data_IF_131783406876
#
_entry.id   IF_131783406876
#
_cell.length_a   1.000
_cell.length_b   1.000
_cell.length_c   1.000
_cell.angle_alpha   90.00
_cell.angle_beta   90.00
_cell.angle_gamma   90.00
#
_symmetry.space_group_name_H-M   'P 1'
#
loop_
_entity.id
_entity.type
_entity.pdbx_description
1 polymer ?
#
# COMPACT_ATOMS: atom_id res chain seq x y z
N UNK A 1 9.74 -9.83 8.01
CA UNK A 1 8.49 -8.77 7.66
C UNK A 1 7.30 -9.11 6.86
N UNK A 2 8.16 -9.06 5.54
CA UNK A 2 6.96 -9.53 4.01
C UNK A 2 5.80 -10.42 4.50
N UNK A 3 6.50 -11.75 4.81
CA UNK A 3 5.30 -12.89 4.91
C UNK A 3 4.55 -12.33 6.13
N UNK A 4 4.59 -11.59 7.55
CA UNK A 4 3.66 -11.73 8.19
C UNK A 4 2.50 -10.32 7.56
N UNK A 5 3.10 -9.25 6.59
CA UNK A 5 2.16 -8.35 6.07
C UNK A 5 1.48 -9.51 5.28
N UNK A 6 1.83 -10.39 4.58
CA UNK A 6 0.88 -11.23 3.09
C UNK A 6 0.36 -12.06 3.98
N UNK A 7 0.30 -12.82 5.20
CA UNK A 7 -0.39 -13.53 5.95
C UNK A 7 -1.82 -12.19 6.61
N UNK A 8 -1.28 -11.54 7.67
CA UNK A 8 -2.33 -10.51 8.10
C UNK A 8 -3.21 -10.13 6.84
N UNK A 9 -2.59 -9.57 5.91
CA UNK A 9 -3.89 -9.12 4.53
C UNK A 9 -4.42 -10.75 4.01
N UNK A 10 -4.00 -11.86 4.06
CA UNK A 10 -4.81 -13.04 3.64
C UNK A 10 -6.04 -12.83 4.81
N UNK A 11 -5.74 -12.59 6.37
CA UNK A 11 -6.44 -12.75 6.82
C UNK A 11 -7.79 -11.74 6.77
N UNK A 12 -7.46 -10.42 6.70
CA UNK A 12 -8.25 -9.71 6.56
C UNK A 12 -8.97 -9.54 5.20
N UNK A 13 -8.50 -10.20 3.73
CA UNK A 13 -9.39 -10.44 2.68
C UNK A 13 -10.62 -11.78 2.82
N UNK A 14 -10.27 -13.05 3.60
CA UNK A 14 -10.96 -14.09 4.11
C UNK A 14 -12.14 -13.42 5.17
N UNK A 15 -11.96 -12.75 5.44
CA UNK A 15 -12.92 -11.91 6.78
C UNK A 15 -13.31 -10.58 6.36
N UNK A 16 -13.05 -10.53 4.95
CA UNK A 16 -13.61 -9.00 4.36
C UNK A 16 -13.43 -7.98 4.88
N UNK A 17 -12.24 -7.67 6.08
CA UNK A 17 -12.52 -6.93 6.99
C UNK A 17 -11.34 -5.78 6.35
N UNK A 18 -11.68 -4.21 6.30
CA UNK A 18 -11.07 -3.22 5.35
C UNK A 18 -9.66 -2.98 6.40
N UNK A 19 -8.70 -2.76 5.02
CA UNK A 19 -8.11 -2.50 4.99
C UNK A 19 -6.86 -1.46 4.63
N UNK A 20 -5.78 -0.87 4.82
CA UNK A 20 -4.76 -0.12 4.19
C UNK A 20 -3.95 -0.52 4.97
N UNK A 21 -3.19 -1.13 3.72
CA UNK A 21 -1.52 -1.40 3.69
C UNK A 21 -0.67 -0.22 3.10
N UNK A 22 -0.28 0.68 3.43
CA UNK A 22 1.14 1.11 3.45
C UNK A 22 2.19 0.44 3.28
N UNK A 23 3.23 0.96 1.95
CA UNK A 23 4.65 0.52 1.80
C UNK A 23 4.97 1.75 1.54
N UNK A 24 6.48 1.90 1.48
CA UNK A 24 7.40 2.71 0.94
C UNK A 24 7.17 2.19 -0.54
N UNK A 25 7.64 3.70 -1.43
CA UNK A 25 7.79 3.39 -2.68
C UNK A 25 8.72 2.22 -3.25
N UNK A 26 10.08 1.99 -2.53
CA UNK A 26 10.70 1.20 -2.60
C UNK A 26 10.84 -0.42 -2.34
N UNK A 27 8.80 -0.13 -1.37
CA UNK A 27 9.37 -1.69 -0.97
C UNK A 27 9.57 -2.82 -2.29
N UNK A 28 9.80 -4.25 -1.34
CA UNK A 28 9.91 -5.41 -2.05
C UNK A 28 8.54 -6.16 -2.01
N UNK A 29 7.52 -6.11 -1.02
CA UNK A 29 6.37 -5.98 -1.27
C UNK A 29 5.71 -6.70 -2.49
N UNK A 30 5.40 -6.39 -3.27
CA UNK A 30 5.07 -6.24 -4.75
C UNK A 30 5.61 -7.45 -5.49
N UNK A 31 7.01 -7.67 -5.30
CA UNK A 31 7.38 -8.92 -5.61
C UNK A 31 7.67 -10.27 -4.47
N UNK A 32 6.61 -10.11 -3.63
CA UNK A 32 6.69 -11.37 -2.91
C UNK A 32 5.77 -12.32 -3.56
N UNK A 33 6.10 -13.82 -3.59
CA UNK A 33 4.94 -14.62 -4.75
C UNK A 33 4.14 -14.78 -4.18
N UNK A 34 3.93 -14.80 -2.51
CA UNK A 34 2.62 -14.54 -1.66
C UNK A 34 1.82 -13.11 -1.66
N UNK A 35 2.42 -12.37 -1.66
CA UNK A 35 1.24 -11.16 -2.25
C UNK A 35 1.07 -11.08 -3.47
N UNK A 36 1.96 -11.47 -4.75
CA UNK A 36 1.65 -11.74 -6.21
C UNK A 36 -0.23 -13.05 -6.28
N UNK A 37 0.12 -13.78 -5.85
CA UNK A 37 -0.67 -15.11 -5.30
C UNK A 37 -1.88 -14.31 -4.82
N UNK A 38 -2.15 -13.68 -3.32
CA UNK A 38 -3.32 -12.81 -3.15
C UNK A 38 -3.94 -11.93 -3.91
N UNK A 39 -3.06 -11.10 -4.94
CA UNK A 39 -3.63 -9.98 -5.83
C UNK A 39 -4.77 -10.33 -7.17
N UNK A 40 -3.93 -12.40 -7.15
CA UNK A 40 -4.85 -13.14 -8.16
C UNK A 40 -6.08 -13.32 -7.75
N UNK A 41 -5.77 -13.78 -5.99
CA UNK A 41 -7.08 -14.27 -5.65
C UNK A 41 -8.02 -13.07 -4.94
N UNK A 42 -7.85 -12.13 -4.84
CA UNK A 42 -8.24 -10.91 -4.14
C UNK A 42 -8.54 -9.27 -5.07
N UNK A 43 -9.41 -8.92 -5.30
CA UNK A 43 -9.35 -7.73 -5.64
C UNK A 43 -8.61 -6.54 -4.66
N UNK A 44 -7.41 -6.31 -4.82
CA UNK A 44 -6.63 -5.48 -4.13
C UNK A 44 -6.39 -4.47 -4.99
N UNK A 45 -6.87 -3.48 -4.56
CA UNK A 45 -6.53 -1.76 -5.21
C UNK A 45 -4.91 -1.34 -4.82
N UNK A 46 -4.13 -0.70 -5.82
CA UNK A 46 -3.34 0.25 -5.56
C UNK A 46 -3.32 1.48 -5.72
N UNK A 47 -2.98 2.70 -4.74
CA UNK A 47 -3.17 4.03 -5.29
C UNK A 47 -1.14 4.23 -4.44
N UNK A 48 -0.52 4.95 -5.35
CA UNK A 48 0.80 6.21 -4.97
C UNK A 48 -0.05 7.27 -4.45
N UNK A 49 0.93 7.75 -3.46
CA UNK A 49 1.07 8.98 -2.73
C UNK A 49 2.11 9.59 -2.73
N UNK A 50 2.26 11.01 -2.41
CA UNK A 50 3.40 11.55 -2.14
C UNK A 50 2.83 11.90 -0.74
N UNK A 51 3.50 11.62 0.60
CA UNK A 51 3.15 12.35 1.64
C UNK A 51 3.42 13.90 1.79
N UNK A 52 4.34 14.17 0.72
CA UNK A 52 5.32 15.89 0.70
C UNK A 52 3.73 16.35 0.20
N UNK A 53 2.84 16.10 -0.32
CA UNK A 53 1.47 16.42 -0.66
C UNK A 53 0.81 16.89 0.07
N UNK A 54 0.92 15.89 1.50
CA UNK A 54 -0.15 16.33 2.65
C UNK A 54 1.03 16.93 3.45
N UNK A 55 1.63 17.65 3.26
CA UNK A 55 2.19 18.79 4.43
C UNK A 55 3.65 17.92 4.81
N UNK A 56 4.27 16.95 4.86
CA UNK A 56 5.22 15.96 5.18
C UNK A 56 6.33 17.23 4.79
N UNK A 57 7.66 17.20 5.16
CA UNK A 57 8.93 18.03 4.97
C UNK A 57 9.31 17.25 3.87
N UNK A 58 9.90 16.12 3.42
CA UNK A 58 10.25 15.39 2.40
C UNK A 58 8.81 14.84 1.11
N UNK A 59 9.35 14.60 0.06
CA UNK A 59 8.95 14.11 -0.54
C UNK A 59 8.90 12.67 -0.39
N UNK A 60 7.99 11.56 0.03
CA UNK A 60 8.19 10.40 0.72
C UNK A 60 7.25 9.73 -0.64
N UNK A 61 7.50 8.86 -1.16
CA UNK A 61 6.48 7.99 -2.17
C UNK A 61 6.50 6.60 -1.46
N UNK A 62 4.92 6.90 -1.44
CA UNK A 62 4.17 5.52 -0.60
C UNK A 62 3.41 5.08 -1.79
N UNK A 63 3.06 4.14 -1.48
CA UNK A 63 2.09 2.79 -2.12
C UNK A 63 1.43 2.39 -1.13
N UNK A 64 -0.20 2.55 -1.32
CA UNK A 64 -1.27 1.92 -0.50
C UNK A 64 -1.80 1.04 -1.22
N UNK A 65 -2.11 -0.05 -0.23
CA UNK A 65 -3.05 -1.28 -0.73
C UNK A 65 -4.40 -1.48 0.01
N UNK A 66 -5.84 -1.45 -0.59
CA UNK A 66 -6.78 -1.87 0.04
C UNK A 66 -7.44 -3.14 -0.55
N UNK A 67 -8.60 -3.70 -0.13
CA UNK A 67 -9.55 -4.48 -0.80
C UNK A 67 -11.30 -3.40 -1.06
N UNK A 68 -10.62 -2.12 -1.01
CA UNK A 68 -11.47 -1.36 -1.35
C UNK A 68 -11.11 -0.26 -2.37
N UNK A 69 -11.69 0.31 -3.55
CA UNK A 69 -11.33 1.11 -4.27
C UNK A 69 -11.43 2.75 -4.07
N UNK A 70 -12.17 3.09 -3.05
CA UNK A 70 -12.18 4.28 -2.68
C UNK A 70 -10.60 5.13 -2.61
N UNK A 71 -9.88 4.05 -2.04
CA UNK A 71 -8.47 4.62 -1.91
C UNK A 71 -7.74 5.18 -2.91
N UNK A 72 -8.18 5.10 -3.97
CA UNK A 72 -7.52 5.64 -5.37
C UNK A 72 -7.95 7.71 -5.01
N UNK A 73 -8.82 7.60 -4.29
CA UNK A 73 -9.32 8.92 -4.34
C UNK A 73 -8.22 9.85 -3.70
N UNK A 74 -7.26 8.98 -2.48
CA UNK A 74 -5.84 9.34 -1.94
C UNK A 74 -4.93 9.67 -2.58
N UNK A 75 -4.84 9.87 -4.09
CA UNK A 75 -3.87 10.41 -4.83
C UNK A 75 -3.54 11.61 -5.24
N UNK A 76 -2.63 12.25 -4.75
CA UNK A 76 -2.19 13.58 -4.82
C UNK A 76 -0.77 13.51 -5.62
N UNK A 77 -0.39 14.17 -6.42
CA UNK A 77 0.64 14.64 -6.98
C UNK A 77 1.60 15.42 -6.38
N UNK A 78 2.63 15.47 -6.50
CA UNK A 78 3.98 16.19 -5.25
C UNK A 78 3.69 17.81 -6.32
N UNK A 79 3.52 18.28 -5.50
CA UNK A 79 3.60 20.47 -6.13
C UNK A 79 4.69 20.25 -6.51
N UNK A 80 4.73 21.14 -7.51
CA UNK A 80 5.80 21.30 -8.07
C UNK A 80 6.58 22.91 -7.83
N UNK A 81 5.67 23.88 -7.01
CA UNK A 81 6.23 24.98 -6.43
C UNK A 81 6.47 24.85 -4.78
N UNK A 82 7.37 23.55 -4.77
CA UNK A 82 8.07 23.38 -3.54
C UNK A 82 9.08 22.87 -3.51
N UNK A 83 10.36 23.68 -2.71
CA UNK A 83 11.68 23.02 -2.67
C UNK A 83 11.40 22.23 -1.70
N UNK A 84 12.20 21.19 -2.21
CA UNK A 84 12.65 19.52 -1.01
C UNK A 84 13.66 19.59 -0.52
N UNK A 85 13.48 19.64 0.67
CA UNK A 85 15.16 19.03 1.37
C UNK A 85 15.16 17.82 0.92
N UNK A 86 16.47 17.39 0.26
CA UNK A 86 16.81 15.82 -0.17
C UNK A 86 17.43 15.33 0.65
N UNK A 87 18.48 16.40 1.75
CA UNK A 87 19.74 15.05 2.34
C UNK A 87 18.71 13.96 3.78
N UNK A 88 18.29 12.70 3.16
CA UNK A 88 17.60 12.17 4.33
C UNK A 88 18.94 11.46 4.44
N UNK A 89 19.93 11.07 3.75
CA UNK A 89 20.86 10.13 3.70
C UNK A 89 22.62 11.26 3.81
N UNK A 90 23.24 11.09 4.40
CA UNK A 90 24.73 11.79 4.11
C UNK A 90 25.25 10.51 3.74
N UNK A 91 26.31 10.73 2.44
CA UNK A 91 27.57 9.94 2.16
C UNK A 91 28.66 11.13 2.47
N UNK A 92 29.72 9.59 2.77
CA UNK A 92 30.92 10.20 3.03
C UNK A 92 31.98 9.08 3.09
N UNK A 93 33.43 9.26 2.62
CA UNK A 93 34.36 8.68 2.67
C UNK A 93 34.68 8.33 4.00
N UNK A 94 35.37 6.87 4.77
CA UNK A 94 35.40 7.10 5.63
C UNK A 94 37.21 6.48 5.11
N UNK A 95 37.82 6.14 6.56
CA UNK A 95 39.79 6.52 6.29
C UNK A 95 40.05 5.62 6.04
N UNK A 96 39.48 4.84 5.25
CA UNK A 96 40.03 3.58 3.95
C UNK A 96 39.51 4.20 3.34
N UNK A 97 39.11 4.75 1.94
CA UNK A 97 38.63 5.28 1.20
C UNK A 97 37.49 4.86 0.79
N UNK A 98 36.85 3.98 1.38
CA UNK A 98 35.19 3.37 0.98
C UNK A 98 34.32 4.22 1.17
N UNK A 99 33.62 4.92 0.29
CA UNK A 99 32.20 5.22 0.43
C UNK A 99 30.99 4.58 1.03
N UNK A 100 30.56 5.45 2.15
CA UNK A 100 29.95 4.86 3.49
C UNK A 100 28.52 5.80 2.92
N UNK A 101 27.19 5.53 3.83
CA UNK A 101 26.09 5.64 3.71
C UNK A 101 25.67 6.02 5.12
N UNK A 102 25.02 7.00 5.94
CA UNK A 102 24.25 7.02 7.37
C UNK A 102 23.42 7.86 7.00
N UNK A 103 22.72 7.25 7.90
CA UNK A 103 21.17 7.98 8.17
C UNK A 103 21.46 9.57 8.63
N UNK A 104 20.87 10.68 8.18
CA UNK A 104 20.81 12.00 8.48
C UNK A 104 20.48 12.11 9.84
N UNK A 105 20.90 13.05 10.96
CA UNK A 105 20.48 13.26 12.16
C UNK A 105 19.22 13.33 12.42
N UNK A 106 18.22 13.67 11.19
CA UNK A 106 16.84 13.88 11.13
C UNK A 106 16.48 12.82 10.46
N UNK A 107 16.71 11.45 10.45
CA UNK A 107 16.35 10.36 9.67
C UNK A 107 14.78 10.00 10.80
N UNK A 108 14.78 10.20 12.14
CA UNK A 108 13.94 10.10 12.85
C UNK A 108 12.62 10.95 13.21
N UNK A 109 13.17 12.10 12.41
CA UNK A 109 12.08 13.12 12.33
C UNK A 109 11.67 12.98 10.76
N UNK A 110 12.34 12.49 9.94
CA UNK A 110 11.70 12.29 8.52
C UNK A 110 10.52 11.68 8.93
N UNK A 111 10.21 10.25 9.88
CA UNK A 111 9.59 9.18 9.95
C UNK A 111 7.84 9.60 10.24
N UNK A 112 8.06 11.22 10.47
CA UNK A 112 6.51 11.94 10.48
C UNK A 112 5.19 11.55 9.77
N UNK A 113 4.62 11.45 10.06
CA UNK A 113 3.30 11.31 9.78
C UNK A 113 2.52 12.49 9.49
N UNK A 114 2.22 12.85 8.35
CA UNK A 114 1.68 14.29 7.76
C UNK A 114 0.15 13.81 8.86
N UNK A 115 -0.24 15.20 9.56
CA UNK A 115 -1.71 14.86 10.07
C UNK A 115 -2.68 15.17 8.89
N UNK A 116 -2.57 16.02 7.76
CA UNK A 116 -3.42 15.83 7.09
C UNK A 116 -3.33 14.55 6.01
N UNK A 117 -2.50 13.89 5.91
CA UNK A 117 -2.67 12.64 5.50
C UNK A 117 -4.06 11.88 6.16
N UNK A 118 -3.45 11.70 7.79
CA UNK A 118 -4.65 11.23 8.78
C UNK A 118 -5.58 10.98 8.03
N UNK A 119 -6.38 12.90 8.27
CA UNK A 119 -7.35 13.39 8.03
C UNK A 119 -7.65 13.02 6.01
N UNK A 120 -7.52 13.00 5.54
CA UNK A 120 -7.59 12.85 4.01
C UNK A 120 -8.64 11.23 4.01
N UNK A 121 -7.36 10.31 4.55
CA UNK A 121 -7.71 8.80 4.94
C UNK A 121 -8.96 8.47 5.49
N UNK A 122 -9.38 9.76 6.62
CA UNK A 122 -10.37 9.56 7.77
C UNK A 122 -11.85 10.28 6.62
N UNK A 123 -11.44 10.97 5.93
CA UNK A 123 -12.38 11.78 5.42
C UNK A 123 -12.95 10.86 4.16
N UNK A 124 -12.08 10.18 3.46
CA UNK A 124 -12.40 9.30 2.07
C UNK A 124 -12.83 7.96 2.60
N UNK A 125 -12.45 7.72 4.06
CA UNK A 125 -13.33 6.62 5.04
C UNK A 125 -14.52 6.97 5.15
N UNK A 126 -15.18 8.30 5.56
CA UNK A 126 -16.26 8.29 6.29
C UNK A 126 -17.27 8.78 4.85
N UNK A 127 -16.74 8.77 3.83
CA UNK A 127 -16.90 9.30 2.39
C UNK A 127 -17.98 7.89 1.51
N UNK A 128 -17.25 6.64 1.90
CA UNK A 128 -17.74 5.63 1.76
C UNK A 128 -18.14 4.40 2.77
N UNK A 129 -18.39 4.69 3.90
CA UNK A 129 -18.13 4.13 5.42
C UNK A 129 -19.58 3.76 4.75
N UNK A 130 -20.88 4.02 4.13
CA UNK A 130 -22.15 2.64 3.95
C UNK A 130 -21.52 2.13 3.37
N UNK A 131 -21.10 1.91 2.29
CA UNK A 131 -20.75 0.80 1.06
C UNK A 131 -19.67 -0.34 2.17
N UNK A 132 -19.13 0.36 3.04
CA UNK A 132 -17.93 -0.44 3.78
C UNK A 132 -19.12 -1.27 4.42
N UNK A 133 -19.72 -0.84 5.78
CA UNK A 133 -20.79 -1.59 6.25
C UNK A 133 -21.54 -2.35 5.58
N UNK A 134 -22.30 -1.95 4.53
CA UNK A 134 -23.34 -2.44 3.61
C UNK A 134 -22.57 -4.04 3.60
N UNK A 135 -21.24 -4.19 2.49
CA UNK A 135 -20.27 -4.80 2.33
C UNK A 135 -20.01 -5.81 3.37
N UNK A 136 -19.49 -5.39 4.88
CA UNK A 136 -19.51 -6.44 6.18
C UNK A 136 -20.90 -7.08 6.21
N UNK A 137 -22.33 -6.33 6.19
CA UNK A 137 -23.28 -6.93 6.61
C UNK A 137 -23.97 -8.18 5.98
N UNK A 138 -23.67 -7.72 4.35
CA UNK A 138 -23.71 -9.01 3.35
C UNK A 138 -23.01 -10.26 3.44
N UNK A 139 -21.28 -10.16 3.77
CA UNK A 139 -20.70 -11.29 4.38
C UNK A 139 -21.23 -11.72 5.21
N UNK A 140 -21.66 -10.74 6.27
CA UNK A 140 -22.33 -11.78 7.87
C UNK A 140 -23.38 -12.59 7.32
N UNK A 141 -24.06 -12.22 6.67
CA UNK A 141 -25.29 -13.17 6.19
C UNK A 141 -25.06 -14.24 5.21
N UNK A 142 -23.77 -13.92 4.62
CA UNK A 142 -23.68 -15.06 4.16
C UNK A 142 -22.70 -16.06 4.44
N UNK A 143 -22.22 -15.76 5.75
CA UNK A 143 -21.51 -15.98 6.41
C UNK A 143 -21.87 -17.48 7.43
N UNK A 144 -23.33 -18.14 7.32
CA UNK A 144 -23.59 -19.36 7.40
C UNK A 144 -23.19 -20.38 6.60
N UNK A 145 -22.71 -19.63 4.97
CA UNK A 145 -22.57 -20.94 4.27
C UNK A 145 -21.49 -20.86 3.50
N UNK A 146 -20.29 -20.19 3.59
CA UNK A 146 -19.38 -19.41 2.35
C UNK A 146 -18.23 -19.83 2.48
N UNK A 147 -17.91 -21.44 3.31
CA UNK A 147 -16.51 -21.79 2.93
C UNK A 147 -16.31 -22.25 1.40
N UNK A 148 -16.20 -21.58 0.48
CA UNK A 148 -15.83 -21.87 -1.39
C UNK A 148 -15.26 -23.38 -0.71
N UNK A 149 -16.15 -24.15 -2.04
CA UNK A 149 -15.69 -25.94 -2.57
C UNK A 149 -14.51 -25.76 -2.87
N UNK A 150 -13.49 -26.01 -2.20
CA UNK A 150 -12.12 -25.97 -2.52
C UNK A 150 -11.58 -26.43 -3.86
N UNK A 151 -12.46 -27.87 -3.98
CA UNK A 151 -12.34 -29.19 -4.88
C UNK A 151 -12.67 -28.75 -6.56
N UNK A 152 -13.07 -27.06 -6.67
CA UNK A 152 -13.52 -26.62 -7.96
C UNK A 152 -12.47 -25.98 -8.99
N UNK A 153 -11.16 -25.25 -8.13
CA UNK A 153 -10.50 -24.53 -8.89
C UNK A 153 -9.42 -25.63 -9.94
N UNK A 154 -9.69 -25.44 -11.07
CA UNK A 154 -8.61 -25.77 -12.02
C UNK A 154 -7.01 -25.37 -11.50
N UNK A 155 -5.70 -26.04 -12.27
CA UNK A 155 -4.58 -25.21 -11.70
C UNK A 155 -4.38 -24.74 -13.10
N UNK A 156 -3.98 -22.91 -12.76
CA UNK A 156 -3.65 -22.26 -13.95
C UNK A 156 -2.32 -22.30 -14.42
N UNK A 157 -2.39 -22.70 -15.66
CA UNK A 157 -0.95 -22.90 -16.02
C UNK A 157 0.11 -21.64 -16.55
N UNK A 158 1.07 -21.35 -16.15
CA UNK A 158 1.76 -20.04 -16.13
C UNK A 158 2.85 -19.34 -17.24
N UNK A 159 2.70 -18.21 -17.04
CA UNK A 159 3.32 -17.01 -17.93
C UNK A 159 2.32 -15.95 -18.73
N UNK A 160 0.44 -16.28 -18.85
CA UNK A 160 -0.26 -15.27 -19.38
C UNK A 160 -0.58 -13.86 -19.00
N UNK A 161 0.34 -13.61 -17.88
CA UNK A 161 -0.74 -12.46 -17.01
C UNK A 161 0.41 -10.74 -16.73
N UNK A 162 1.40 -11.03 -16.87
CA UNK A 162 2.10 -9.93 -16.71
C UNK A 162 1.64 -8.57 -17.23
N UNK A 163 0.81 -8.73 -18.12
CA UNK A 163 0.69 -6.88 -19.77
C UNK A 163 -0.67 -6.49 -19.53
N UNK A 164 -1.58 -7.51 -18.58
CA UNK A 164 -3.04 -6.63 -18.53
C UNK A 164 -4.08 -6.19 -17.52
N UNK A 165 -3.45 -5.97 -15.93
CA UNK A 165 -4.00 -5.51 -15.18
C UNK A 165 -3.19 -4.40 -14.36
N UNK A 166 -2.34 -3.93 -14.89
CA UNK A 166 -1.98 -2.39 -14.04
C UNK A 166 -1.54 -1.28 -15.18
N UNK A 167 -2.64 -0.38 -15.32
CA UNK A 167 -3.42 0.62 -16.83
C UNK A 167 -1.80 1.32 -15.88
N UNK A 168 -0.65 1.50 -16.25
CA UNK A 168 0.48 2.21 -15.94
C UNK A 168 0.05 3.63 -16.53
N UNK A 169 -0.39 4.43 -15.40
CA UNK A 169 -0.88 5.81 -15.45
C UNK A 169 0.56 6.62 -15.92
N UNK A 170 0.72 6.56 -17.03
CA UNK A 170 2.10 7.62 -17.25
C UNK A 170 1.23 8.81 -17.47
#
# INVERSE_FOLDING_TARGET
>A
MVCRCCICLLMCCITNTPFILEQPGSSLLEWHPYFQLLCRRFKIYRVFVWLGSFGGGSPKPTLLYSNYQWIQSLYLPLPSNVEWTSEMSRKYIDGSGILRVCGGSDLKNSQYYPKLFGHAVAQAFQAHAKEVQDSVKTQLMLGSSWLPNISSQQPLTGNQWFLNRMPVMT
#
